data_IF_440541614555
#
_entry.id   IF_440541614555
#
_cell.length_a   1.000
_cell.length_b   1.000
_cell.length_c   1.000
_cell.angle_alpha   90.00
_cell.angle_beta   90.00
_cell.angle_gamma   90.00
#
_symmetry.space_group_name_H-M   'P 1'
#
loop_
_entity.id
_entity.type
_entity.pdbx_description
1 polymer ?
#
# COMPACT_ATOMS: atom_id res chain seq x y z
N UNK A 1 -41.19 -5.70 39.84
CA UNK A 1 -41.19 -5.50 38.37
C UNK A 1 -40.79 -4.66 37.79
N UNK A 2 -39.59 -3.30 38.44
CA UNK A 2 -38.76 -2.61 37.72
C UNK A 2 -37.65 -2.87 37.77
N UNK A 3 -36.96 -4.04 38.26
CA UNK A 3 -35.59 -4.45 37.68
C UNK A 3 -35.43 -5.00 36.66
N UNK A 4 -36.65 -6.04 35.88
CA UNK A 4 -36.77 -6.62 34.28
C UNK A 4 -36.81 -5.68 33.67
N UNK A 5 -37.35 -4.50 33.53
CA UNK A 5 -37.11 -3.68 32.42
C UNK A 5 -35.74 -2.91 32.20
N UNK A 6 -34.58 -2.86 32.78
CA UNK A 6 -33.55 -2.38 33.28
C UNK A 6 -32.84 -3.31 32.18
N UNK A 7 -32.80 -4.63 33.20
CA UNK A 7 -32.02 -5.69 32.01
C UNK A 7 -32.23 -5.87 30.44
N UNK A 8 -33.71 -5.58 30.11
CA UNK A 8 -33.95 -6.18 28.72
C UNK A 8 -33.61 -4.58 28.08
N UNK A 9 -33.58 -3.63 28.63
CA UNK A 9 -33.05 -2.38 27.76
C UNK A 9 -31.36 -2.32 27.54
N UNK A 10 -30.57 -3.10 28.60
CA UNK A 10 -29.03 -3.28 28.72
C UNK A 10 -28.51 -4.27 27.92
N UNK A 11 -29.51 -5.43 27.12
CA UNK A 11 -29.02 -6.43 26.96
C UNK A 11 -29.43 -5.89 25.46
N UNK A 12 -30.62 -5.02 25.19
CA UNK A 12 -30.80 -4.71 23.33
C UNK A 12 -29.73 -3.33 23.43
N UNK A 13 -29.12 -2.76 23.69
CA UNK A 13 -28.03 -1.83 23.69
C UNK A 13 -26.55 -2.15 23.35
N UNK A 14 -26.60 -3.87 24.43
CA UNK A 14 -25.24 -4.22 24.05
C UNK A 14 -25.18 -4.93 22.20
N UNK A 15 -26.28 -5.22 22.30
CA UNK A 15 -26.64 -6.19 21.15
C UNK A 15 -26.38 -5.12 19.40
N UNK A 16 -27.38 -3.85 19.92
CA UNK A 16 -27.30 -3.09 18.63
C UNK A 16 -26.07 -2.08 18.57
N UNK A 17 -24.84 -2.51 19.79
CA UNK A 17 -23.59 -1.68 19.68
C UNK A 17 -22.67 -2.60 19.17
N UNK A 18 -22.99 -4.07 19.38
CA UNK A 18 -22.22 -5.35 18.93
C UNK A 18 -22.68 -5.26 17.17
N UNK A 19 -23.82 -4.96 16.64
CA UNK A 19 -24.06 -4.64 15.04
C UNK A 19 -23.68 -4.01 14.42
N UNK A 20 -23.55 -2.99 15.25
CA UNK A 20 -22.93 -1.32 14.73
C UNK A 20 -21.68 -1.72 14.42
N UNK A 21 -20.44 -2.68 15.38
CA UNK A 21 -19.61 -2.77 14.98
C UNK A 21 -18.77 -3.70 13.17
N UNK A 22 -20.02 -3.93 12.96
CA UNK A 22 -19.83 -5.25 11.75
C UNK A 22 -20.00 -4.57 10.33
N UNK A 23 -19.69 -3.41 10.47
CA UNK A 23 -20.36 -2.41 8.89
C UNK A 23 -19.18 -1.45 8.68
N UNK A 24 -17.47 -1.54 9.09
CA UNK A 24 -16.69 -0.73 8.87
C UNK A 24 -15.85 -0.76 7.17
N UNK A 25 -15.91 -2.30 6.54
CA UNK A 25 -15.71 -2.26 5.37
C UNK A 25 -16.87 -3.02 4.90
N UNK A 26 -17.70 -2.44 3.67
CA UNK A 26 -18.12 -3.34 3.01
C UNK A 26 -17.77 -3.49 1.24
N UNK A 27 -16.21 -2.61 1.38
CA UNK A 27 -15.81 -3.08 -0.18
C UNK A 27 -15.03 -3.72 0.06
N UNK A 28 -14.10 -4.93 -0.75
CA UNK A 28 -13.38 -5.91 -1.01
C UNK A 28 -13.06 -6.17 -2.05
N UNK A 29 -11.68 -5.76 -2.64
CA UNK A 29 -11.16 -6.16 -4.15
C UNK A 29 -9.63 -6.48 -3.88
N UNK A 30 -8.84 -6.32 -5.10
CA UNK A 30 -7.61 -6.67 -5.01
C UNK A 30 -7.02 -5.97 -6.18
N UNK A 31 -5.66 -5.14 -5.34
CA UNK A 31 -5.15 -3.87 -5.68
C UNK A 31 -4.25 -4.75 -7.31
N UNK A 32 -4.59 -3.98 -8.13
CA UNK A 32 -3.97 -4.36 -9.57
C UNK A 32 -4.62 -5.58 -10.72
N UNK A 33 -6.10 -6.08 -9.51
CA UNK A 33 -5.82 -7.69 -10.35
C UNK A 33 -7.40 -6.89 -12.20
N UNK A 34 -6.77 -5.55 -12.66
CA UNK A 34 -7.13 -5.46 -13.60
C UNK A 34 -6.61 -3.87 -14.27
N UNK A 35 -5.16 -4.07 -13.91
CA UNK A 35 -4.23 -2.67 -13.99
C UNK A 35 -3.56 -3.23 -15.55
N UNK A 36 -3.85 -2.60 -16.46
CA UNK A 36 -2.34 -2.41 -17.36
C UNK A 36 -1.46 -2.56 -17.27
N UNK A 37 -0.57 -3.12 -17.83
CA UNK A 37 1.03 -4.22 -17.65
C UNK A 37 0.83 -4.56 -16.47
N UNK A 38 -0.15 -4.94 -15.81
CA UNK A 38 0.15 -6.17 -14.28
C UNK A 38 -0.54 -7.28 -14.90
N UNK A 39 1.20 -8.09 -15.44
CA UNK A 39 1.01 -9.20 -15.58
C UNK A 39 -0.21 -9.63 -17.07
N UNK A 40 -0.74 -10.37 -16.82
CA UNK A 40 -1.34 -10.32 -18.32
C UNK A 40 -2.67 -9.01 -17.99
N UNK A 41 -2.88 -8.50 -17.46
CA UNK A 41 -3.30 -7.41 -17.23
C UNK A 41 -4.92 -7.40 -17.28
N UNK A 42 -5.58 -8.80 -16.61
CA UNK A 42 -6.99 -8.99 -16.99
C UNK A 42 -7.21 -10.33 -15.75
N UNK A 43 -7.56 -9.92 -14.56
CA UNK A 43 -7.69 -10.90 -13.29
C UNK A 43 -9.17 -10.74 -12.91
N UNK A 44 -10.41 -10.08 -12.92
CA UNK A 44 -11.65 -10.17 -12.93
C UNK A 44 -12.09 -11.43 -12.77
N UNK A 45 -12.32 -12.51 -14.04
CA UNK A 45 -12.51 -13.66 -13.73
C UNK A 45 -12.33 -14.50 -12.75
N UNK A 46 -10.73 -14.40 -12.27
CA UNK A 46 -10.26 -15.19 -11.23
C UNK A 46 -10.49 -14.75 -9.71
N UNK A 47 -10.84 -13.03 -9.59
CA UNK A 47 -11.24 -12.97 -8.48
C UNK A 47 -12.13 -12.61 -8.28
N UNK A 48 -13.51 -12.89 -8.98
CA UNK A 48 -14.61 -11.85 -8.78
C UNK A 48 -15.41 -12.67 -7.68
N UNK A 49 -15.23 -14.03 -7.26
CA UNK A 49 -15.22 -14.91 -6.49
C UNK A 49 -15.35 -14.85 -5.03
N UNK A 50 -14.85 -13.56 -4.86
CA UNK A 50 -14.01 -12.89 -3.72
C UNK A 50 -13.93 -11.82 -3.38
N UNK A 51 -14.30 -10.66 -4.39
CA UNK A 51 -13.99 -9.64 -4.72
C UNK A 51 -15.12 -8.42 -5.09
N UNK A 52 -15.83 -7.66 -4.76
CA UNK A 52 -17.42 -6.90 -5.36
C UNK A 52 -16.36 -5.70 -6.04
N UNK A 53 -15.23 -5.20 -6.15
CA UNK A 53 -14.83 -4.08 -6.88
C UNK A 53 -13.17 -4.79 -7.58
N UNK A 54 -13.19 -3.90 -8.92
CA UNK A 54 -12.04 -4.28 -9.33
C UNK A 54 -11.16 -3.19 -10.23
N UNK A 55 -9.78 -2.55 -9.74
CA UNK A 55 -9.07 -1.69 -10.01
C UNK A 55 -8.73 -1.78 -11.50
N UNK A 56 -9.78 -0.85 -12.64
CA UNK A 56 -9.23 -1.05 -14.59
C UNK A 56 -8.40 0.35 -13.95
N UNK A 57 -7.45 0.12 -14.74
CA UNK A 57 -6.59 1.84 -15.22
C UNK A 57 -7.01 1.85 -16.72
N UNK A 58 -7.86 3.00 -16.97
CA UNK A 58 -8.19 3.24 -18.02
C UNK A 58 -7.02 4.48 -18.77
N UNK A 59 -6.25 3.85 -19.69
CA UNK A 59 -5.21 4.54 -20.31
C UNK A 59 -5.92 5.53 -21.57
N UNK A 60 -5.36 6.78 -21.44
CA UNK A 60 -5.57 7.79 -22.32
C UNK A 60 -5.10 7.92 -23.25
N UNK A 61 -3.75 7.28 -23.54
CA UNK A 61 -2.10 7.87 -23.77
C UNK A 61 -2.69 7.79 -25.45
N UNK A 62 -3.96 7.67 -26.20
CA UNK A 62 -4.14 7.71 -27.35
C UNK A 62 -4.38 6.67 -28.50
N UNK A 63 -4.05 5.54 -27.39
CA UNK A 63 -4.56 4.22 -28.43
C UNK A 63 -6.28 4.06 -28.78
N UNK A 64 -6.65 3.15 -29.61
CA UNK A 64 -7.56 3.24 -30.01
C UNK A 64 -8.77 2.17 -29.74
N UNK A 65 -7.80 1.44 -28.50
CA UNK A 65 -8.83 0.46 -27.85
C UNK A 65 -8.94 0.73 -26.36
N UNK A 66 -10.59 0.72 -26.14
CA UNK A 66 -10.93 1.27 -24.90
C UNK A 66 -10.65 -0.06 -24.44
N UNK A 67 -10.05 -0.81 -24.07
CA UNK A 67 -9.96 -2.14 -23.66
C UNK A 67 -10.31 -2.44 -22.06
N UNK A 68 -10.29 -0.98 -21.66
CA UNK A 68 -10.35 -0.82 -19.72
C UNK A 68 -12.05 -0.88 -20.09
N UNK A 69 -12.98 -0.90 -21.23
CA UNK A 69 -14.36 -0.38 -21.32
C UNK A 69 -14.73 -2.11 -21.42
N UNK A 70 -13.92 -2.91 -21.77
CA UNK A 70 -14.60 -4.12 -22.02
C UNK A 70 -14.12 -4.86 -20.17
N UNK A 71 -13.20 -4.88 -19.94
CA UNK A 71 -13.14 -5.24 -18.13
C UNK A 71 -13.98 -4.20 -17.61
N UNK A 72 -14.57 -3.21 -18.01
CA UNK A 72 -15.63 -2.46 -17.27
C UNK A 72 -16.45 -3.54 -16.94
N UNK A 73 -17.45 -3.91 -18.52
CA UNK A 73 -18.07 -4.89 -18.52
C UNK A 73 -18.32 -6.10 -18.36
N UNK A 74 -17.19 -6.74 -18.34
CA UNK A 74 -16.95 -7.83 -17.68
C UNK A 74 -16.95 -8.22 -16.31
N UNK A 75 -16.81 -6.80 -15.07
CA UNK A 75 -16.76 -6.75 -14.07
C UNK A 75 -18.62 -6.60 -13.62
N UNK A 76 -18.90 -6.12 -14.35
CA UNK A 76 -20.79 -5.90 -14.57
C UNK A 76 -21.46 -7.57 -14.79
N UNK A 77 -20.51 -8.04 -15.63
CA UNK A 77 -20.86 -9.44 -16.12
C UNK A 77 -21.19 -10.41 -14.87
N UNK A 78 -20.14 -9.87 -13.76
CA UNK A 78 -19.64 -11.11 -12.82
C UNK A 78 -20.54 -10.13 -11.40
N UNK A 79 -21.06 -9.77 -11.58
CA UNK A 79 -22.01 -8.31 -10.61
C UNK A 79 -21.19 -7.74 -9.48
N UNK A 80 -19.91 -7.48 -10.47
CA UNK A 80 -18.62 -6.51 -9.24
C UNK A 80 -18.56 -5.04 -10.12
N UNK A 81 -18.82 -3.97 -9.13
CA UNK A 81 -18.14 -2.96 -9.42
C UNK A 81 -16.53 -2.84 -9.78
N UNK A 82 -16.68 -1.51 -10.53
CA UNK A 82 -15.42 -0.79 -10.71
C UNK A 82 -14.49 0.23 -10.03
N UNK A 83 -13.15 0.22 -9.70
CA UNK A 83 -12.73 1.93 -9.58
C UNK A 83 -11.69 1.90 -10.24
N UNK A 84 -11.84 3.05 -11.16
CA UNK A 84 -11.26 3.75 -12.65
C UNK A 84 -10.06 4.26 -12.21
N UNK A 85 -9.02 3.74 -12.64
CA UNK A 85 -7.64 5.31 -12.58
C UNK A 85 -7.61 5.73 -13.29
N UNK A 86 -7.37 7.41 -13.39
CA UNK A 86 -7.98 8.29 -13.90
C UNK A 86 -6.55 9.03 -14.03
N UNK A 87 -5.54 8.58 -13.09
CA UNK A 87 -3.95 9.62 -13.33
C UNK A 87 -3.52 10.14 -14.68
N UNK A 88 -3.36 8.95 -15.59
CA UNK A 88 -3.45 9.57 -17.05
C UNK A 88 -4.36 10.27 -17.90
N UNK A 89 -5.66 10.39 -17.46
CA UNK A 89 -6.23 11.12 -18.09
C UNK A 89 -6.38 12.45 -17.53
N UNK A 90 -5.75 13.04 -15.93
CA UNK A 90 -6.02 14.25 -15.40
C UNK A 90 -4.69 14.60 -14.96
N UNK A 91 -3.56 13.82 -15.10
CA UNK A 91 -2.69 14.86 -14.72
C UNK A 91 -1.39 14.19 -16.19
N UNK A 92 0.04 15.24 -16.19
CA UNK A 92 0.49 15.14 -17.81
C UNK A 92 1.59 13.28 -16.78
N UNK A 93 1.79 12.85 -17.68
CA UNK A 93 2.81 11.87 -17.37
C UNK A 93 3.98 12.09 -16.74
N UNK A 94 4.64 11.66 -15.86
CA UNK A 94 5.58 12.07 -14.54
C UNK A 94 5.54 13.29 -14.13
N UNK A 95 4.31 14.12 -14.24
CA UNK A 95 4.33 15.30 -13.68
C UNK A 95 2.76 14.86 -12.83
N UNK A 96 3.35 16.30 -11.84
CA UNK A 96 1.20 16.51 -11.27
C UNK A 96 0.82 18.09 -11.78
N UNK A 97 1.42 18.24 -12.88
CA UNK A 97 0.72 19.17 -13.73
C UNK A 97 -0.91 18.66 -14.24
N UNK A 98 -1.84 19.62 -14.03
CA UNK A 98 -2.64 19.44 -14.70
C UNK A 98 -2.70 19.03 -15.94
N UNK A 99 -3.02 17.68 -16.58
CA UNK A 99 -3.16 18.29 -17.96
C UNK A 99 -4.07 19.32 -18.54
N UNK A 100 -3.49 19.72 -19.61
CA UNK A 100 -4.30 20.75 -20.77
C UNK A 100 -5.54 20.41 -20.92
N UNK A 101 -6.05 18.55 -21.15
CA UNK A 101 -6.92 17.93 -21.67
C UNK A 101 -8.07 17.48 -20.53
N UNK A 102 -7.49 17.71 -19.51
CA UNK A 102 -8.07 16.94 -18.43
C UNK A 102 -9.63 17.09 -18.39
N UNK A 103 -10.43 17.95 -18.28
CA UNK A 103 -11.66 18.58 -19.04
C UNK A 103 -12.34 17.63 -20.11
N UNK A 104 -11.87 17.78 -21.68
CA UNK A 104 -12.16 16.85 -22.30
C UNK A 104 -12.00 15.38 -22.27
N UNK A 105 -10.98 14.89 -21.65
CA UNK A 105 -10.56 13.61 -21.52
C UNK A 105 -11.92 12.79 -20.19
N UNK A 106 -12.25 14.32 -19.77
CA UNK A 106 -13.33 13.62 -18.34
C UNK A 106 -14.79 13.02 -19.18
N UNK A 107 -15.11 13.96 -20.00
CA UNK A 107 -16.02 14.37 -20.87
C UNK A 107 -16.43 13.06 -21.83
N UNK A 108 -15.08 12.59 -22.51
CA UNK A 108 -15.23 11.42 -23.28
C UNK A 108 -14.91 10.45 -23.02
N UNK A 109 -14.37 10.22 -21.22
CA UNK A 109 -14.77 8.95 -20.76
C UNK A 109 -16.14 8.61 -20.39
N UNK A 110 -16.64 9.89 -20.03
CA UNK A 110 -18.38 9.95 -19.31
C UNK A 110 -19.52 9.62 -20.54
N UNK A 111 -19.13 10.00 -21.75
CA UNK A 111 -19.68 9.32 -22.75
C UNK A 111 -19.41 7.93 -23.44
N UNK A 112 -18.52 7.49 -23.08
CA UNK A 112 -17.59 6.02 -23.43
C UNK A 112 -18.43 5.05 -22.28
N UNK A 113 -18.54 5.61 -20.94
CA UNK A 113 -19.37 4.63 -19.83
C UNK A 113 -20.56 4.78 -20.08
N UNK A 114 -21.37 5.53 -21.13
CA UNK A 114 -22.99 5.21 -21.87
C UNK A 114 -23.42 3.63 -21.50
N UNK A 115 -23.89 3.23 -20.04
CA UNK A 115 -24.80 1.99 -20.01
C UNK A 115 -23.88 1.54 -18.99
N UNK A 116 -22.82 2.08 -18.41
CA UNK A 116 -21.90 1.31 -17.40
C UNK A 116 -21.72 2.57 -16.65
N UNK A 117 -21.94 3.18 -16.00
CA UNK A 117 -21.84 4.32 -15.28
C UNK A 117 -22.45 3.71 -13.88
N UNK A 118 -23.31 2.75 -13.35
CA UNK A 118 -23.45 2.27 -12.29
C UNK A 118 -23.07 1.15 -12.29
N UNK A 119 -21.91 0.87 -12.84
CA UNK A 119 -20.82 0.04 -12.52
C UNK A 119 -19.89 0.29 -11.69
N UNK A 120 -19.40 1.74 -11.92
CA UNK A 120 -18.22 2.55 -11.29
C UNK A 120 -18.43 2.74 -10.14
N UNK A 121 -18.08 2.62 -8.94
CA UNK A 121 -18.27 2.65 -7.67
C UNK A 121 -17.08 4.13 -7.48
N UNK A 122 -16.35 4.03 -8.10
CA UNK A 122 -15.34 5.62 -8.05
C UNK A 122 -14.40 5.57 -8.48
N UNK A 123 -13.40 6.14 -8.86
CA UNK A 123 -12.04 6.75 -9.25
C UNK A 123 -10.62 6.64 -8.55
N UNK A 124 -9.88 6.31 -9.32
CA UNK A 124 -8.05 6.37 -8.43
C UNK A 124 -7.72 7.20 -9.19
N UNK A 125 -7.79 8.08 -8.24
CA UNK A 125 -7.35 9.80 -8.47
C UNK A 125 -5.72 10.02 -8.89
N UNK A 126 -4.66 9.56 -8.35
CA UNK A 126 -3.58 9.33 -8.55
C UNK A 126 -3.14 7.91 -7.23
N UNK A 127 -1.59 7.64 -7.76
CA UNK A 127 -0.39 6.78 -6.97
C UNK A 127 0.29 8.21 -6.50
N UNK A 128 0.39 7.92 -4.93
CA UNK A 128 1.72 8.86 -4.19
C UNK A 128 1.98 9.95 -4.53
N UNK A 129 1.16 10.59 -4.94
CA UNK A 129 1.09 12.17 -5.43
C UNK A 129 2.35 13.15 -4.72
N UNK A 130 2.58 12.95 -3.58
CA UNK A 130 3.50 14.23 -2.86
C UNK A 130 5.36 12.85 -2.94
N UNK A 131 5.35 11.36 -2.72
CA UNK A 131 6.10 10.67 -2.86
C UNK A 131 6.51 11.23 -4.63
N UNK A 132 5.72 11.02 -5.55
CA UNK A 132 6.02 10.75 -6.80
C UNK A 132 6.89 12.82 -7.18
N UNK A 133 6.14 13.40 -6.65
CA UNK A 133 6.63 14.81 -6.71
C UNK A 133 7.89 14.85 -6.34
N UNK A 134 8.39 14.11 -5.12
CA UNK A 134 9.60 14.46 -4.57
C UNK A 134 11.13 13.90 -5.46
N UNK A 135 10.49 13.39 -6.32
CA UNK A 135 11.47 12.64 -6.98
C UNK A 135 11.47 12.92 -8.86
N UNK A 136 10.30 13.98 -8.96
CA UNK A 136 10.31 14.97 -10.43
C UNK A 136 11.79 15.82 -10.45
N UNK A 137 11.49 15.70 -11.82
CA UNK A 137 13.37 16.64 -12.38
C UNK A 137 12.69 18.08 -11.42
N UNK A 138 11.33 18.51 -11.52
CA UNK A 138 11.25 19.82 -10.99
C UNK A 138 10.21 19.52 -10.18
N UNK A 139 10.27 19.51 -8.69
CA UNK A 139 9.24 19.45 -7.74
C UNK A 139 8.48 20.52 -7.98
N UNK A 140 7.03 20.16 -8.03
CA UNK A 140 5.80 21.81 -7.59
C UNK A 140 6.38 21.37 -5.97
N UNK A 141 5.38 22.61 -5.39
CA UNK A 141 5.70 22.77 -3.73
C UNK A 141 4.51 21.73 -3.69
N UNK A 142 4.69 22.13 -2.09
CA UNK A 142 3.49 20.97 -1.15
C UNK A 142 1.57 21.20 -2.11
N UNK A 143 1.91 22.67 -1.28
CA UNK A 143 0.73 23.65 -1.94
C UNK A 143 0.43 23.78 -3.47
N UNK A 144 1.04 23.28 -4.45
CA UNK A 144 0.89 23.32 -5.64
C UNK A 144 0.48 21.38 -5.68
N UNK A 145 0.85 20.97 -5.48
CA UNK A 145 0.30 19.33 -5.26
C UNK A 145 -1.17 19.36 -4.76
N UNK A 146 -1.47 19.82 -3.14
CA UNK A 146 -2.40 20.44 -3.33
C UNK A 146 -3.58 20.77 -3.52
N UNK A 147 -2.94 21.74 -4.67
CA UNK A 147 -4.14 22.87 -5.02
C UNK A 147 -4.17 22.19 -6.54
N UNK A 148 -3.54 21.20 -7.19
CA UNK A 148 -3.69 20.17 -8.06
C UNK A 148 -4.74 19.24 -7.88
N UNK A 149 -4.59 18.35 -7.03
CA UNK A 149 -5.51 17.49 -6.47
C UNK A 149 -6.51 17.78 -6.20
N UNK A 150 -6.92 18.92 -5.33
CA UNK A 150 -7.92 19.64 -5.05
C UNK A 150 -8.88 20.27 -6.39
N UNK A 151 -8.45 20.85 -7.50
CA UNK A 151 -8.81 20.99 -8.89
C UNK A 151 -9.31 20.00 -9.95
N UNK A 152 -8.30 19.09 -9.64
CA UNK A 152 -8.63 17.69 -10.45
C UNK A 152 -9.94 16.91 -9.51
N UNK A 153 -9.89 16.85 -8.32
CA UNK A 153 -10.79 16.33 -7.75
C UNK A 153 -12.21 17.27 -7.81
N UNK A 154 -12.47 18.27 -7.93
CA UNK A 154 -13.20 19.23 -8.42
C UNK A 154 -14.38 18.88 -9.76
N UNK A 155 -13.37 19.05 -10.49
CA UNK A 155 -13.31 18.32 -12.10
C UNK A 155 -14.22 17.29 -11.91
N UNK A 156 -13.56 16.49 -11.26
CA UNK A 156 -14.15 14.94 -11.70
C UNK A 156 -15.22 14.64 -10.78
N UNK A 157 -15.69 15.71 -9.58
CA UNK A 157 -16.90 15.42 -9.28
C UNK A 157 -17.98 16.26 -10.41
N UNK A 158 -17.82 17.04 -10.79
CA UNK A 158 -18.40 18.19 -11.73
C UNK A 158 -19.11 17.01 -13.12
N UNK A 159 -18.17 15.76 -13.39
CA UNK A 159 -18.25 14.86 -14.16
C UNK A 159 -19.46 13.86 -13.46
N UNK A 160 -18.81 13.29 -12.72
CA UNK A 160 -19.52 12.11 -11.62
C UNK A 160 -19.22 12.09 -10.35
N UNK A 161 -20.56 13.29 -9.97
CA UNK A 161 -21.23 13.52 -8.93
C UNK A 161 -20.98 12.70 -7.51
N UNK A 162 -21.33 11.39 -7.93
CA UNK A 162 -21.42 10.56 -6.58
C UNK A 162 -20.92 9.26 -6.81
N UNK A 163 -19.14 9.61 -7.55
CA UNK A 163 -18.15 8.52 -7.17
C UNK A 163 -17.15 9.30 -6.24
N UNK A 164 -16.75 8.00 -5.67
CA UNK A 164 -15.69 7.97 -4.55
C UNK A 164 -14.59 8.27 -5.44
N UNK A 165 -13.81 9.27 -5.16
CA UNK A 165 -12.37 10.09 -5.37
C UNK A 165 -11.80 9.05 -3.80
N UNK A 166 -10.45 8.41 -4.70
CA UNK A 166 -9.42 7.79 -3.89
C UNK A 166 -7.94 8.03 -3.96
N UNK A 167 -6.95 8.07 -3.11
CA UNK A 167 -5.56 8.03 -3.62
C UNK A 167 -5.20 7.17 -2.43
N UNK A 168 -3.67 6.96 -2.57
CA UNK A 168 -2.64 6.15 -1.95
C UNK A 168 -1.87 7.24 -1.50
N UNK A 169 -0.87 7.50 -0.79
CA UNK A 169 0.45 8.19 -0.41
C UNK A 169 1.41 7.33 0.22
N UNK A 170 2.93 7.32 -0.10
CA UNK A 170 3.87 6.64 0.20
C UNK A 170 4.07 6.54 1.87
N UNK A 171 4.32 5.19 3.01
CA UNK A 171 4.26 5.54 4.34
C UNK A 171 5.47 6.75 4.50
N UNK A 172 6.78 6.99 3.87
CA UNK A 172 8.08 7.29 4.26
C UNK A 172 7.52 8.85 4.10
N UNK A 173 6.58 9.65 2.95
CA UNK A 173 5.71 10.85 3.29
C UNK A 173 4.97 11.15 4.22
N UNK A 174 4.09 10.08 4.44
CA UNK A 174 3.11 10.18 5.70
C UNK A 174 3.66 10.46 7.40
N UNK A 175 4.80 9.75 7.56
CA UNK A 175 5.80 9.69 8.84
C UNK A 175 6.44 11.26 8.71
N UNK A 176 6.08 11.64 7.49
CA UNK A 176 7.14 13.31 8.28
C UNK A 176 6.01 14.05 8.52
N UNK A 177 5.11 13.73 8.17
CA UNK A 177 3.84 15.02 9.00
C UNK A 177 3.29 16.09 8.21
N UNK A 178 3.31 16.06 7.17
CA UNK A 178 3.53 17.41 6.46
C UNK A 178 2.24 17.47 5.31
N UNK A 179 1.63 16.51 5.21
CA UNK A 179 0.49 16.32 4.11
C UNK A 179 -0.98 16.53 4.28
N UNK A 180 -1.47 17.39 3.74
CA UNK A 180 -2.91 17.91 3.74
C UNK A 180 -3.69 17.13 2.31
N UNK A 181 -5.16 16.40 2.63
CA UNK A 181 -6.09 15.92 1.64
C UNK A 181 -6.73 16.99 1.28
N UNK A 182 -6.87 17.55 0.00
CA UNK A 182 -8.59 18.17 -0.70
C UNK A 182 -9.96 17.64 -0.10
N UNK A 183 -10.64 18.84 0.78
CA UNK A 183 -11.90 17.84 0.95
C UNK A 183 -12.70 17.06 0.05
N UNK A 184 -12.35 16.59 -1.29
CA UNK A 184 -12.98 16.37 -2.30
C UNK A 184 -12.45 14.88 -2.66
N UNK A 185 -11.77 14.64 -1.82
CA UNK A 185 -11.02 13.43 -1.70
C UNK A 185 -11.89 12.42 -0.76
N UNK A 186 -12.46 11.60 -0.76
CA UNK A 186 -13.24 10.59 0.13
C UNK A 186 -12.63 9.76 0.55
N UNK A 187 -11.46 8.60 -0.09
CA UNK A 187 -10.73 8.29 0.42
C UNK A 187 -9.43 8.08 0.59
N UNK A 188 -8.76 7.77 1.89
CA UNK A 188 -7.27 7.73 1.20
C UNK A 188 -6.68 6.96 2.05
N UNK A 189 -5.34 6.12 1.51
CA UNK A 189 -4.59 5.09 1.67
C UNK A 189 -3.35 5.90 1.91
N UNK A 190 -2.83 4.25 2.59
CA UNK A 190 -1.12 4.37 2.99
C UNK A 190 -0.48 3.66 1.79
N UNK A 191 0.40 3.79 0.95
CA UNK A 191 1.50 2.63 0.37
C UNK A 191 2.07 2.45 1.00
N UNK A 192 2.39 1.08 1.93
CA UNK A 192 3.30 0.24 2.91
C UNK A 192 4.40 -0.93 2.10
N UNK A 193 5.69 0.04 1.89
CA UNK A 193 6.66 -1.31 0.93
C UNK A 193 7.30 -1.92 2.63
N UNK A 194 6.88 -3.57 2.33
CA UNK A 194 7.08 -3.42 4.08
C UNK A 194 8.75 -4.11 4.00
N UNK A 195 9.37 -4.25 2.92
CA UNK A 195 10.44 -4.22 3.11
C UNK A 195 11.72 -3.02 3.25
N UNK A 196 11.41 -1.81 2.49
CA UNK A 196 11.94 -0.57 2.01
C UNK A 196 11.21 0.36 3.28
N UNK A 197 10.00 0.31 4.40
CA UNK A 197 9.61 1.25 4.84
C UNK A 197 9.34 1.14 5.99
N UNK A 198 8.73 2.07 6.74
CA UNK A 198 8.39 2.45 7.97
C UNK A 198 7.24 1.47 8.48
N UNK A 199 6.62 0.43 7.78
CA UNK A 199 5.81 -0.43 8.63
C UNK A 199 5.77 -1.73 8.59
N UNK A 200 7.27 -2.17 8.99
CA UNK A 200 8.05 -3.58 9.53
C UNK A 200 7.26 -3.85 10.20
N UNK A 201 6.41 -3.51 11.38
CA UNK A 201 5.84 -4.62 12.53
C UNK A 201 4.68 -3.89 12.79
N UNK A 202 3.74 -4.36 13.68
CA UNK A 202 2.39 -3.59 13.98
C UNK A 202 2.22 -2.18 14.60
N UNK A 203 3.38 -1.89 15.26
CA UNK A 203 3.28 -0.45 16.37
C UNK A 203 3.73 0.63 15.12
N UNK A 204 4.49 0.15 14.07
CA UNK A 204 5.07 0.90 13.18
C UNK A 204 4.12 1.43 12.24
N UNK A 205 3.45 -0.15 11.84
CA UNK A 205 2.15 -0.18 10.74
C UNK A 205 0.88 0.91 11.44
N UNK A 206 0.40 0.89 12.97
CA UNK A 206 -0.43 1.75 13.56
C UNK A 206 0.03 2.87 13.56
N UNK A 207 1.01 3.27 14.11
CA UNK A 207 1.82 4.39 14.11
C UNK A 207 1.23 5.40 12.60
N UNK A 208 1.60 4.80 11.31
CA UNK A 208 1.93 5.16 10.13
C UNK A 208 0.30 5.18 9.98
N UNK A 209 -0.91 4.49 9.89
CA UNK A 209 -2.35 5.01 10.10
C UNK A 209 -2.93 5.60 11.15
N UNK A 210 -2.39 6.00 11.99
CA UNK A 210 -2.45 6.98 13.48
C UNK A 210 -2.13 8.23 12.54
N UNK A 211 -1.09 8.26 12.05
CA UNK A 211 -0.71 9.92 11.77
C UNK A 211 -1.13 10.01 10.33
N UNK A 212 -1.61 9.16 9.07
CA UNK A 212 -2.07 9.63 8.10
C UNK A 212 -3.99 9.88 8.99
N UNK A 213 -4.38 9.48 9.41
CA UNK A 213 -5.60 9.55 9.91
C UNK A 213 -5.95 10.91 11.06
N UNK A 214 -5.01 11.71 11.48
CA UNK A 214 -4.88 12.62 12.09
C UNK A 214 -5.29 13.70 11.22
N UNK A 215 -5.05 13.60 10.03
CA UNK A 215 -5.15 14.66 8.70
C UNK A 215 -6.61 14.27 8.28
N UNK A 216 -7.20 13.37 8.56
CA UNK A 216 -8.46 13.07 7.92
C UNK A 216 -9.70 14.41 8.50
N UNK A 217 -10.58 14.57 6.98
CA UNK A 217 -11.71 15.25 7.25
C UNK A 217 -12.93 14.63 7.73
N UNK A 218 -14.07 15.04 8.46
CA UNK A 218 -15.16 13.67 8.55
C UNK A 218 -15.43 12.93 7.74
N UNK A 219 -16.05 13.62 6.40
CA UNK A 219 -16.17 12.89 4.60
C UNK A 219 -14.89 12.38 5.06
N UNK A 220 -13.68 11.93 5.60
CA UNK A 220 -13.05 10.67 4.54
C UNK A 220 -13.24 9.74 5.51
N UNK A 221 -12.67 8.73 4.63
CA UNK A 221 -12.43 7.28 5.02
C UNK A 221 -11.13 6.86 4.79
N UNK A 222 -10.81 5.68 5.54
CA UNK A 222 -9.28 5.24 5.29
C UNK A 222 -9.85 3.86 4.40
N UNK A 223 -8.55 3.74 3.38
CA UNK A 223 -8.61 2.88 2.42
C UNK A 223 -6.88 1.74 3.12
N UNK A 224 -7.20 0.96 2.36
CA UNK A 224 -6.87 -0.25 3.72
C UNK A 224 -6.03 -0.74 1.84
N UNK A 225 -4.57 -0.21 1.48
CA UNK A 225 -3.88 -0.57 0.67
C UNK A 225 -2.81 -1.79 1.07
N UNK A 226 -2.73 -2.59 0.54
CA UNK A 226 -1.16 -3.43 1.07
C UNK A 226 -0.37 -3.68 0.08
N UNK A 227 0.39 -3.04 0.10
CA UNK A 227 1.57 -3.45 -0.51
C UNK A 227 2.28 -4.85 -0.81
N UNK A 228 2.05 -4.63 -2.31
CA UNK A 228 2.75 -6.16 -2.62
C UNK A 228 4.36 -6.44 -2.37
N UNK A 229 4.43 -7.08 -1.64
CA UNK A 229 5.75 -7.00 -1.34
C UNK A 229 6.76 -6.93 -2.99
N UNK A 230 7.24 -6.43 -2.81
CA UNK A 230 8.76 -6.78 -4.04
C UNK A 230 9.72 -7.80 -3.12
N UNK A 231 9.10 -9.49 -3.68
CA UNK A 231 9.52 -10.76 -3.58
C UNK A 231 10.10 -11.05 -4.79
N UNK A 232 11.51 -11.66 -4.67
CA UNK A 232 11.90 -12.43 -5.95
C UNK A 232 10.53 -13.67 -5.81
N UNK A 233 10.31 -13.74 -7.08
CA UNK A 233 9.40 -14.92 -7.36
C UNK A 233 9.59 -16.58 -6.21
N UNK A 234 11.03 -16.47 -6.13
CA UNK A 234 11.77 -17.97 -5.76
C UNK A 234 11.38 -17.78 -3.88
N UNK A 235 11.57 -16.23 -3.80
CA UNK A 235 11.23 -16.24 -2.12
C UNK A 235 9.52 -16.63 -1.66
N UNK A 236 8.63 -15.86 -2.59
CA UNK A 236 7.28 -15.30 -2.55
C UNK A 236 6.97 -17.00 -2.73
N UNK A 237 6.77 -17.86 -2.93
CA UNK A 237 6.57 -19.20 -3.29
C UNK A 237 6.75 -20.10 -1.54
N UNK A 238 7.55 -19.65 -0.97
CA UNK A 238 8.38 -20.22 0.60
C UNK A 238 6.63 -19.99 1.64
N UNK A 239 6.38 -20.95 2.21
CA UNK A 239 4.97 -21.40 3.11
C UNK A 239 5.51 -19.84 4.20
N UNK A 240 6.78 -20.02 4.82
CA UNK A 240 7.13 -18.71 5.54
C UNK A 240 6.95 -17.76 5.60
N UNK A 241 7.00 -17.31 3.73
CA UNK A 241 6.85 -16.05 3.61
C UNK A 241 5.28 -15.58 3.39
N UNK A 242 4.40 -16.61 2.81
CA UNK A 242 3.19 -16.72 2.86
C UNK A 242 2.19 -16.40 3.86
N UNK A 243 3.00 -16.85 5.34
CA UNK A 243 2.96 -17.06 6.10
C UNK A 243 2.87 -15.34 7.09
N UNK A 244 3.89 -14.94 6.95
CA UNK A 244 4.54 -13.26 7.36
C UNK A 244 2.86 -12.66 6.88
N UNK A 245 2.75 -12.88 5.17
CA UNK A 245 2.09 -12.34 4.66
C UNK A 245 0.74 -12.00 5.35
N UNK A 246 0.20 -13.46 5.41
CA UNK A 246 -1.27 -13.54 6.18
C UNK A 246 -1.32 -12.95 7.15
N UNK A 247 -0.32 -12.95 8.64
CA UNK A 247 -0.02 -11.86 9.64
C UNK A 247 -0.16 -11.01 9.57
N UNK A 248 1.06 -10.16 8.27
CA UNK A 248 0.61 -8.65 8.05
C UNK A 248 -1.19 -8.50 7.59
N UNK A 249 -1.56 -9.23 6.84
CA UNK A 249 -2.99 -8.92 6.40
C UNK A 249 -4.15 -9.15 8.12
N UNK A 250 -3.69 -9.77 8.73
CA UNK A 250 -4.78 -9.50 9.94
C UNK A 250 -3.99 -8.60 10.79
N UNK A 251 -3.06 -8.54 11.25
CA UNK A 251 -2.71 -6.76 11.87
C UNK A 251 -3.83 -5.40 11.30
N UNK A 252 -3.18 -5.68 9.89
CA UNK A 252 -4.34 -4.54 9.27
C UNK A 252 -5.97 -4.59 9.74
N UNK A 253 -6.24 -5.75 9.65
CA UNK A 253 -8.04 -6.08 9.56
C UNK A 253 -8.05 -5.42 10.73
N UNK A 254 -7.35 -5.77 11.88
CA UNK A 254 -7.29 -5.27 13.24
C UNK A 254 -7.04 -3.98 13.11
N UNK A 255 -6.41 -3.42 12.91
CA UNK A 255 -6.47 -1.50 13.11
C UNK A 255 -7.74 -1.53 11.76
N UNK A 256 -7.96 -1.53 10.94
CA UNK A 256 -9.26 -1.90 9.98
C UNK A 256 -10.34 -1.11 10.77
N UNK A 257 -10.68 -2.12 12.16
CA UNK A 257 -11.67 -1.43 13.41
C UNK A 257 -11.50 -0.24 13.97
N UNK A 258 -10.30 0.31 14.25
CA UNK A 258 -10.12 1.20 14.86
C UNK A 258 -10.37 2.76 13.66
N UNK A 259 -10.81 2.65 12.74
CA UNK A 259 -10.56 3.97 11.51
C UNK A 259 -11.69 3.69 10.82
N UNK A 260 -12.32 4.56 10.18
CA UNK A 260 -13.92 5.14 9.50
C UNK A 260 -13.19 4.29 7.93
N UNK A 261 -12.94 2.82 8.46
CA UNK A 261 -13.14 2.09 6.62
C UNK A 261 -13.62 2.42 5.86
N UNK A 262 -13.27 2.97 4.56
CA UNK A 262 -14.18 2.38 3.76
C UNK A 262 -14.15 0.56 2.73
N UNK A 263 -12.93 0.59 2.47
CA UNK A 263 -12.05 -0.44 1.62
C UNK A 263 -10.89 -1.39 1.94
N UNK A 264 -10.85 -2.65 1.65
CA UNK A 264 -9.58 -3.26 2.01
C UNK A 264 -9.26 -3.58 0.68
N UNK A 265 -7.83 -4.10 0.30
CA UNK A 265 -7.34 -3.55 -1.28
C UNK A 265 -6.28 -4.16 -1.04
N UNK A 266 -5.60 -6.37 -1.09
CA UNK A 266 -4.48 -6.28 -0.74
C UNK A 266 -3.99 -6.91 -2.30
N UNK A 267 -2.71 -6.53 -2.25
CA UNK A 267 -1.81 -6.52 -2.95
C UNK A 267 -2.14 -7.71 -3.36
N UNK A 268 -2.01 -8.07 -4.93
CA UNK A 268 -2.02 -9.73 -5.46
C UNK A 268 0.09 -9.71 -6.41
N UNK A 269 0.63 -8.80 -6.36
CA UNK A 269 1.77 -8.77 -7.18
C UNK A 269 2.84 -9.69 -6.76
N UNK A 270 3.61 -10.11 -7.20
CA UNK A 270 4.52 -10.91 -7.07
C UNK A 270 5.88 -10.45 -7.74
N UNK A 271 6.96 -10.21 -7.24
CA UNK A 271 8.12 -9.72 -7.95
C UNK A 271 8.62 -8.34 -8.77
N UNK A 272 9.42 -8.22 -9.20
CA UNK A 272 10.02 -6.83 -9.92
C UNK A 272 9.99 -7.22 -11.76
N UNK A 273 9.75 -7.92 -11.91
CA UNK A 273 10.05 -9.14 -13.49
C UNK A 273 9.10 -9.98 -13.74
N UNK A 274 8.28 -10.06 -13.30
CA UNK A 274 7.17 -10.75 -13.47
C UNK A 274 5.69 -10.61 -12.46
N UNK A 275 4.81 -9.92 -13.38
CA UNK A 275 3.58 -9.51 -12.08
C UNK A 275 2.58 -10.47 -12.28
N UNK A 276 2.55 -11.74 -12.37
CA UNK A 276 1.82 -13.29 -12.11
C UNK A 276 0.53 -12.85 -11.31
N UNK A 277 0.22 -12.18 -10.48
CA UNK A 277 -0.37 -12.15 -9.31
C UNK A 277 -0.68 -12.91 -8.23
N UNK A 278 -1.71 -13.59 -7.43
CA UNK A 278 -1.35 -14.34 -6.44
C UNK A 278 -1.59 -16.12 -6.93
N UNK A 279 -1.21 -16.19 -8.44
CA UNK A 279 -1.23 -17.24 -9.14
C UNK A 279 -0.10 -18.40 -8.49
N UNK A 280 0.83 -18.16 -8.01
CA UNK A 280 1.94 -18.49 -7.50
C UNK A 280 2.32 -18.64 -6.08
N UNK A 281 0.64 -17.92 -5.65
CA UNK A 281 1.25 -18.06 -3.96
C UNK A 281 -0.49 -18.88 -3.56
N UNK A 282 -0.41 -19.79 -3.84
CA UNK A 282 -1.40 -20.80 -3.12
C UNK A 282 -2.46 -20.27 -1.81
N UNK A 283 -1.23 -20.63 -1.12
CA UNK A 283 -1.80 -20.26 0.35
C UNK A 283 -2.66 -18.93 0.88
N UNK A 284 -1.78 -18.21 0.33
CA UNK A 284 -1.92 -16.80 0.91
C UNK A 284 -3.30 -16.14 -0.17
N UNK A 285 -3.41 -16.73 -1.59
CA UNK A 285 -4.40 -16.82 -2.36
C UNK A 285 -6.04 -17.57 -1.52
N UNK A 286 -5.87 -18.31 -1.31
CA UNK A 286 -6.84 -18.89 -0.34
C UNK A 286 -7.71 -18.24 0.98
N UNK A 287 -6.25 -17.55 1.80
CA UNK A 287 -6.52 -16.86 2.98
C UNK A 287 -7.44 -15.59 2.28
N UNK A 288 -6.54 -14.54 1.09
CA UNK A 288 -7.37 -13.79 0.74
C UNK A 288 -8.92 -13.58 0.35
N UNK A 289 -9.01 -14.72 -0.59
CA UNK A 289 -10.44 -15.27 -1.06
C UNK A 289 -11.30 -15.66 0.15
N UNK A 290 -11.06 -16.15 1.15
CA UNK A 290 -11.58 -16.69 2.26
C UNK A 290 -12.07 -14.88 2.92
N UNK A 291 -11.04 -14.46 3.11
CA UNK A 291 -11.09 -13.05 4.02
C UNK A 291 -12.11 -12.19 3.19
N UNK A 292 -12.17 -12.10 1.29
CA UNK A 292 -13.20 -10.99 1.09
C UNK A 292 -14.47 -11.64 1.13
N UNK A 293 -14.46 -13.28 1.06
CA UNK A 293 -16.36 -13.62 1.12
C UNK A 293 -16.49 -13.14 2.44
N UNK A 294 -15.70 -12.87 3.69
CA UNK A 294 -16.37 -13.17 5.15
C UNK A 294 -16.31 -11.53 4.97
N UNK A 295 -15.77 -10.78 4.60
CA UNK A 295 -15.68 -8.97 4.78
C UNK A 295 -17.13 -8.67 4.39
N UNK A 296 -17.49 -8.97 2.55
CA UNK A 296 -18.40 -9.14 1.98
C UNK A 296 -19.96 -9.58 2.68
N UNK A 297 -19.34 -10.62 3.20
CA UNK A 297 -20.50 -11.44 4.08
C UNK A 297 -21.16 -10.60 5.31
N UNK A 298 -20.24 -9.42 5.37
CA UNK A 298 -19.93 -9.06 7.00
C UNK A 298 -20.16 -9.68 8.21
N UNK A 299 -19.14 -11.18 8.15
CA UNK A 299 -19.14 -11.85 9.11
C UNK A 299 -17.90 -11.97 9.48
N UNK A 300 -16.97 -11.04 8.80
CA UNK A 300 -15.56 -11.32 9.26
C UNK A 300 -15.29 -10.59 10.52
N UNK A 301 -14.39 -11.71 11.85
CA UNK A 301 -14.07 -11.15 13.32
C UNK A 301 -12.96 -11.12 13.42
N UNK A 302 -12.18 -9.87 13.87
CA UNK A 302 -10.89 -9.54 14.11
C UNK A 302 -10.43 -10.21 15.27
N UNK A 303 -11.12 -10.79 16.05
CA UNK A 303 -10.66 -11.40 17.15
C UNK A 303 -10.45 -12.83 16.96
N UNK A 304 -10.97 -13.57 15.67
CA UNK A 304 -11.01 -14.65 15.31
C UNK A 304 -10.19 -14.61 14.10
N UNK A 305 -9.18 -14.64 14.29
CA UNK A 305 -8.27 -14.97 12.94
C UNK A 305 -8.62 -15.75 12.06
N UNK A 306 -9.26 -15.35 10.87
CA UNK A 306 -8.92 -16.71 9.38
C UNK A 306 -7.40 -17.75 10.13
N UNK A 307 -8.08 -18.74 10.44
CA UNK A 307 -6.51 -19.98 10.00
C UNK A 307 -6.63 -20.25 8.90
N UNK A 308 -5.33 -20.48 8.50
CA UNK A 308 -5.45 -20.66 7.15
C UNK A 308 -5.58 -21.99 6.91
N UNK A 309 -5.76 -22.64 5.79
CA UNK A 309 -6.60 -23.78 5.50
C UNK A 309 -6.12 -24.90 5.88
N UNK A 310 -6.85 -25.62 6.97
CA UNK A 310 -6.91 -26.58 7.64
C UNK A 310 -6.17 -28.01 6.54
N UNK A 311 -4.71 -28.12 6.96
CA UNK A 311 -3.66 -29.37 6.69
C UNK A 311 -2.30 -29.03 6.39
N UNK A 312 -1.79 -27.92 6.95
CA UNK A 312 -0.35 -27.70 6.98
C UNK A 312 0.04 -26.77 7.92
N UNK A 313 0.83 -26.96 8.88
CA UNK A 313 0.99 -26.45 10.32
C UNK A 313 2.58 -25.08 9.91
N UNK A 314 1.38 -24.03 9.83
CA UNK A 314 2.24 -22.35 9.88
C UNK A 314 3.77 -22.60 10.69
N UNK A 315 5.34 -22.18 9.40
CA UNK A 315 6.31 -22.25 10.31
C UNK A 315 6.26 -20.96 11.17
N UNK A 316 6.60 -21.01 12.61
CA UNK A 316 6.83 -20.11 13.25
C UNK A 316 7.78 -19.25 13.61
N UNK A 317 8.05 -18.03 13.70
CA UNK A 317 9.48 -17.01 14.23
C UNK A 317 9.69 -18.53 15.32
N UNK A 318 11.26 -18.34 15.39
CA UNK A 318 11.80 -18.96 16.61
C UNK A 318 11.92 -18.39 17.71
N UNK A 319 11.72 -18.53 18.43
CA UNK A 319 11.43 -18.65 19.89
C UNK A 319 12.37 -19.00 20.97
N UNK A 320 13.03 -18.37 21.97
CA UNK A 320 13.80 -18.77 23.15
C UNK A 320 13.53 -20.09 23.96
N UNK A 321 14.03 -21.16 23.90
CA UNK A 321 13.52 -21.85 25.38
C UNK A 321 15.13 -22.86 25.97
N UNK A 322 15.28 -21.54 26.80
CA UNK A 322 16.50 -21.72 27.85
C UNK A 322 17.42 -21.04 26.87
N UNK A 323 18.59 -21.74 26.49
CA UNK A 323 19.73 -21.29 25.81
C UNK A 323 19.33 -21.22 24.35
N UNK A 324 18.52 -22.05 23.79
CA UNK A 324 18.14 -22.50 22.41
C UNK A 324 17.35 -21.27 21.84
N UNK A 325 17.68 -21.40 20.58
CA UNK A 325 16.44 -20.98 19.61
C UNK A 325 15.84 -21.86 18.98
N UNK A 326 14.85 -22.09 18.81
CA UNK A 326 13.75 -23.30 18.93
C UNK A 326 12.82 -22.83 17.54
N UNK A 327 12.83 -23.46 16.63
CA UNK A 327 11.40 -22.96 15.73
C UNK A 327 10.89 -23.94 15.47
N UNK A 328 9.28 -23.75 15.37
CA UNK A 328 8.31 -24.69 15.74
C UNK A 328 6.99 -24.44 14.52
N UNK A 329 6.80 -25.06 13.79
CA UNK A 329 5.28 -25.15 13.52
C UNK A 329 4.58 -24.35 14.22
N UNK A 330 3.20 -24.04 13.93
CA UNK A 330 1.80 -23.79 14.15
C UNK A 330 1.04 -25.13 14.91
N UNK A 331 1.34 -26.37 14.77
CA UNK A 331 0.89 -27.44 15.08
C UNK A 331 2.00 -27.79 16.51
N UNK A 332 3.24 -27.30 16.58
CA UNK A 332 4.04 -27.47 17.56
C UNK A 332 5.16 -28.34 17.43
N UNK A 333 5.54 -28.67 15.66
CA UNK A 333 6.00 -29.69 15.66
C UNK A 333 7.85 -29.00 15.42
N UNK A 334 8.77 -29.46 15.74
CA UNK A 334 9.85 -28.73 16.37
C UNK A 334 9.88 -28.16 14.80
N UNK A 335 10.71 -27.61 13.76
CA UNK A 335 11.15 -27.64 12.73
C UNK A 335 12.66 -27.63 12.60
N UNK A 336 13.46 -26.62 13.57
CA UNK A 336 15.25 -26.21 13.78
C UNK A 336 15.06 -26.51 15.23
N UNK A 337 16.27 -26.31 15.63
CA UNK A 337 16.80 -26.18 17.43
C UNK A 337 18.64 -25.62 17.17
N UNK A 338 18.60 -24.38 17.64
CA UNK A 338 19.80 -23.71 17.32
C UNK A 338 20.36 -24.23 19.10
N UNK A 339 21.58 -24.71 19.47
CA UNK A 339 21.59 -25.18 20.65
C UNK A 339 22.93 -23.57 21.27
N UNK A 340 22.26 -23.46 22.10
CA UNK A 340 23.49 -22.10 23.13
C UNK A 340 23.35 -20.97 21.89
N UNK A 341 22.35 -20.38 21.11
CA UNK A 341 22.43 -19.55 20.69
C UNK A 341 22.63 -18.07 20.70
N UNK A 342 23.88 -17.94 20.40
CA UNK A 342 25.28 -16.73 21.12
C UNK A 342 23.74 -15.69 20.99
N UNK A 343 24.28 -14.46 22.41
CA UNK A 343 23.72 -13.26 22.84
C UNK A 343 23.75 -12.00 21.76
N UNK A 344 23.05 -12.39 20.71
CA UNK A 344 21.92 -11.66 21.08
C UNK A 344 20.00 -12.02 21.24
N UNK A 345 20.37 -13.65 20.30
CA UNK A 345 18.96 -14.12 19.87
C UNK A 345 18.23 -14.68 21.09
N UNK A 346 18.88 -15.26 22.11
CA UNK A 346 18.69 -15.77 23.54
C UNK A 346 19.29 -15.07 24.62
N UNK A 347 18.71 -14.47 25.11
CA UNK A 347 19.49 -13.99 26.55
C UNK A 347 18.99 -14.84 27.68
N UNK A 348 20.51 -15.45 28.18
CA UNK A 348 20.65 -16.63 29.01
C UNK A 348 19.61 -16.28 30.68
N UNK A 349 18.83 -16.46 31.11
CA UNK A 349 17.76 -16.57 32.23
C UNK A 349 16.42 -15.89 31.70
N UNK A 350 15.45 -16.93 31.72
CA UNK A 350 14.00 -16.50 31.75
C UNK A 350 13.62 -15.80 32.72
N UNK A 351 13.81 -14.85 33.06
CA UNK A 351 13.29 -13.87 33.74
C UNK A 351 13.68 -12.44 33.60
N UNK A 352 12.31 -11.91 32.86
CA UNK A 352 12.33 -10.41 32.81
C UNK A 352 13.08 -9.36 34.21
N UNK A 353 13.96 -9.39 33.60
CA UNK A 353 14.90 -8.34 34.25
C UNK A 353 14.38 -6.29 34.18
N UNK A 354 14.86 -5.68 35.03
CA UNK A 354 14.53 -4.16 34.83
C UNK A 354 15.56 -3.98 33.44
N UNK A 355 14.83 -2.93 32.65
CA UNK A 355 15.94 -2.11 31.34
C UNK A 355 17.00 -2.35 32.50
N UNK A 356 17.71 -2.73 31.97
CA UNK A 356 18.84 -2.06 31.85
C UNK A 356 19.49 -0.33 31.48
N UNK A 357 19.87 0.30 32.18
CA UNK A 357 19.93 1.77 31.66
C UNK A 357 20.68 1.53 30.43
N UNK A 358 19.91 1.84 29.69
CA UNK A 358 19.70 2.51 27.96
C UNK A 358 21.72 2.50 27.74
N UNK A 359 21.79 1.11 27.12
CA UNK A 359 23.23 1.69 26.78
C UNK A 359 23.69 3.15 25.83
N UNK A 360 24.54 4.18 26.00
CA UNK A 360 24.72 5.38 25.78
C UNK A 360 24.00 5.29 24.03
N UNK A 361 23.25 5.91 23.50
CA UNK A 361 22.72 5.39 21.97
C UNK A 361 23.84 5.77 21.16
N UNK A 362 23.80 4.09 20.56
CA UNK A 362 25.00 4.39 19.68
C UNK A 362 24.89 5.29 18.82
N UNK A 363 26.29 6.11 18.30
CA UNK A 363 26.41 7.35 17.55
C UNK A 363 25.38 7.12 16.72
N UNK A 364 23.81 8.15 16.24
CA UNK A 364 23.37 7.87 15.13
C UNK A 364 23.94 8.07 14.07
N UNK A 365 24.78 6.88 13.17
CA UNK A 365 25.26 7.12 12.31
C UNK A 365 24.11 7.69 10.80
N UNK A 366 24.16 8.77 10.54
CA UNK A 366 23.17 9.27 9.39
C UNK A 366 23.70 8.64 8.41
N UNK A 367 23.18 8.46 7.56
CA UNK A 367 23.22 8.28 6.00
C UNK A 367 23.80 9.18 5.32
N UNK A 368 24.61 9.13 4.64
CA UNK A 368 25.39 9.93 4.00
C UNK A 368 25.08 10.12 2.37
N UNK A 369 25.71 11.06 1.59
CA UNK A 369 24.81 11.08 -0.06
C UNK A 369 26.16 10.35 -0.20
N UNK A 370 25.71 9.51 -1.57
CA UNK A 370 26.57 8.59 -2.50
C UNK A 370 28.02 9.65 -2.50
N UNK A 371 29.45 8.69 -2.64
CA UNK A 371 30.56 9.59 -3.46
C UNK A 371 31.33 8.72 -4.32
N UNK A 372 32.06 9.32 -5.02
CA UNK A 372 32.80 8.32 -6.22
C UNK A 372 34.13 7.84 -5.71
N UNK A 373 34.33 6.84 -5.28
CA UNK A 373 35.41 5.66 -4.98
C UNK A 373 35.91 5.05 -6.55
N UNK A 374 36.84 5.95 -7.42
CA UNK A 374 37.12 5.74 -8.72
C UNK A 374 35.92 5.97 -9.50
N UNK A 375 35.69 4.14 -10.36
CA UNK A 375 34.72 4.38 -11.37
C UNK A 375 33.17 4.40 -10.49
N UNK A 376 33.29 3.90 -9.12
CA UNK A 376 32.38 2.98 -8.30
C UNK A 376 31.35 4.21 -7.30
N UNK A 377 29.90 4.49 -7.78
CA UNK A 377 29.18 5.34 -6.69
C UNK A 377 29.10 4.59 -5.31
N UNK A 378 29.25 5.12 -4.30
CA UNK A 378 29.86 4.49 -2.91
C UNK A 378 28.60 5.13 -1.98
N UNK A 379 27.94 4.39 -1.51
CA UNK A 379 27.25 5.53 -0.30
C UNK A 379 27.55 4.28 1.29
N UNK A 380 28.15 6.03 1.58
CA UNK A 380 28.04 5.03 3.68
C UNK A 380 27.38 5.72 4.59
N UNK A 381 27.56 5.09 6.16
CA UNK A 381 26.64 6.17 6.74
C UNK A 381 27.97 6.91 7.11
N UNK A 382 28.28 7.83 8.05
CA UNK A 382 28.67 8.70 9.06
C UNK A 382 29.56 8.76 9.86
N UNK A 383 29.24 6.92 10.25
CA UNK A 383 30.81 6.05 10.83
C UNK A 383 31.59 5.26 10.31
N UNK A 384 31.41 5.32 9.01
CA UNK A 384 32.11 4.96 7.47
C UNK A 384 31.98 3.31 7.08
N UNK A 385 30.59 2.60 7.41
CA UNK A 385 29.67 1.52 6.71
C UNK A 385 29.59 1.62 5.79
N UNK A 386 29.77 0.92 4.89
CA UNK A 386 29.16 0.41 3.29
C UNK A 386 27.62 0.27 3.50
N UNK A 387 26.77 1.21 2.98
CA UNK A 387 25.71 1.03 2.64
C UNK A 387 25.14 0.42 1.17
N UNK A 388 25.94 0.53 0.15
CA UNK A 388 25.45 0.14 -0.81
C UNK A 388 26.97 0.71 -1.77
N UNK A 389 27.04 -0.32 -3.02
CA UNK A 389 28.08 0.36 -3.84
C UNK A 389 27.61 -0.35 -5.11
N UNK A 390 27.77 0.68 -5.91
CA UNK A 390 27.23 0.66 -7.56
C UNK A 390 28.24 0.69 -8.65
N UNK A 391 28.58 -0.53 -9.07
CA UNK A 391 29.99 -0.63 -9.55
C UNK A 391 29.73 -0.24 -11.26
N UNK A 392 31.30 0.84 -11.75
CA UNK A 392 30.97 1.21 -12.92
C UNK A 392 30.06 2.36 -12.98
N UNK A 393 29.16 3.38 -12.44
CA UNK A 393 28.02 4.52 -12.43
C UNK A 393 28.25 5.05 -13.52
N UNK A 394 27.19 4.99 -14.18
CA UNK A 394 27.39 6.07 -15.40
C UNK A 394 27.35 7.47 -15.34
N UNK A 395 28.08 8.11 -16.22
CA UNK A 395 28.22 9.26 -16.23
C UNK A 395 26.68 9.89 -16.37
N UNK A 396 26.44 10.87 -15.20
CA UNK A 396 26.97 12.03 -14.70
C UNK A 396 27.25 11.57 -12.99
N UNK A 397 26.93 10.13 -12.77
CA UNK A 397 27.24 9.74 -11.28
C UNK A 397 28.80 9.65 -10.79
N UNK A 398 29.22 9.66 -11.61
CA UNK A 398 30.83 9.38 -11.12
C UNK A 398 31.65 10.10 -12.35
N UNK A 399 31.99 11.16 -12.88
CA UNK A 399 33.09 11.66 -13.54
C UNK A 399 34.60 10.89 -13.98
N UNK A 400 34.62 10.54 -14.95
CA UNK A 400 36.07 9.66 -14.94
C UNK A 400 36.78 10.98 -14.96
N UNK A 401 38.07 10.00 -14.10
CA UNK A 401 39.47 10.70 -14.05
C UNK A 401 40.02 11.37 -15.39
N UNK A 402 40.19 12.64 -15.70
CA UNK A 402 40.06 13.30 -16.96
C UNK A 402 39.04 13.50 -18.17
N UNK A 403 37.81 13.32 -17.30
CA UNK A 403 36.94 13.78 -18.14
C UNK A 403 36.50 15.19 -18.00
N UNK A 404 36.28 16.31 -18.88
CA UNK A 404 36.52 17.48 -18.89
C UNK A 404 34.88 17.65 -19.38
N UNK A 405 34.43 17.95 -18.17
CA UNK A 405 32.87 18.04 -18.20
C UNK A 405 32.61 19.51 -19.12
N UNK A 406 31.68 19.68 -20.01
CA UNK A 406 31.56 20.80 -20.80
C UNK A 406 30.92 21.96 -20.41
N UNK A 407 31.67 22.78 -19.82
CA UNK A 407 31.34 24.45 -19.33
C UNK A 407 30.09 24.26 -20.03
N UNK A 408 28.46 24.64 -19.38
CA UNK A 408 27.35 25.26 -19.86
C UNK A 408 28.09 26.54 -20.41
N UNK A 409 27.48 27.04 -21.92
CA UNK A 409 27.54 27.90 -21.92
C UNK A 409 27.05 29.38 -21.22
N UNK A 410 28.06 30.47 -20.63
CA UNK A 410 27.26 31.38 -19.97
C UNK A 410 26.22 32.08 -20.76
N UNK A 411 25.14 32.25 -20.27
CA UNK A 411 23.88 32.85 -20.10
C UNK A 411 24.29 34.31 -20.96
N UNK A 412 23.66 34.65 -22.22
CA UNK A 412 23.64 36.48 -22.37
C UNK A 412 23.13 36.73 -21.68
N UNK A 413 23.92 38.22 -21.26
CA UNK A 413 23.43 38.90 -20.41
C UNK A 413 22.06 39.40 -21.07
N UNK A 414 20.88 39.59 -20.05
CA UNK A 414 19.85 40.16 -20.59
C UNK A 414 19.68 41.85 -21.33
N UNK A 415 18.89 41.92 -22.44
CA UNK A 415 19.00 43.44 -22.73
C UNK A 415 18.29 44.00 -21.64
N UNK A 416 19.29 45.62 -21.47
CA UNK A 416 18.80 46.40 -20.99
C UNK A 416 17.29 47.03 -21.00
N UNK A 417 16.63 47.70 -19.84
CA UNK A 417 15.64 48.54 -20.12
C UNK A 417 15.28 49.37 -21.15
#
# INVERSE_FOLDING_TARGET
>A
MKTIHIMITITVLVLSSLQAFAANATVFGFWGDAMKDVGNGNYINQTSGASNVHYVSASFDGGANDEWREKVQLAKDHNNKVILMLEGAVFQWASLDISSKAYFNLQSLKNKLAGLEDVILGVYLIDEPYWKNSSANKPLSYEVVFNNIQTVSALIKQNFPNKVIMLTEAAPVIGAGNIKFPSNVDWIGANCYLYYTECKNATELENLYNQLYKNFLPNQKMLFTLDGHWMNLTEGKTKLQQDKLIRRNQEIMKLSFKYRTAAYFPFIYQSENEMLGTQDMPYLKEYLFKLGKEIMAGTYNPNQPINPPAGECAVLEPTCEGKDYVRRDSCGKELGRWLNAPVPYCPRGGTTVPVAPTPAPAPVCAVLEPTCEGKDYVRRDSCGKELGRWLNAPVPYCPREGATVPVAPTPAPAPAP
#
